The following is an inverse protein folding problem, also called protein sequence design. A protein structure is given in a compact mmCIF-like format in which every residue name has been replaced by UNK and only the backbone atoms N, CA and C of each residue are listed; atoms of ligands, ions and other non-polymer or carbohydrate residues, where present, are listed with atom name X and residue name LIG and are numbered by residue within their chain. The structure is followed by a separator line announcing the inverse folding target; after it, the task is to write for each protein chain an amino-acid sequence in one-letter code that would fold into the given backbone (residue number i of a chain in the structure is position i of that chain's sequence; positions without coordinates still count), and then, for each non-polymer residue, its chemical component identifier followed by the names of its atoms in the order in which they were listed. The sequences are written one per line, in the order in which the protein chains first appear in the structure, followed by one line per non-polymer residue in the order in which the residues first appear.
data_IF_514786178132
#
_entry.id   IF_514786178132
#
_cell.length_a   1.000
_cell.length_b   1.000
_cell.length_c   1.000
_cell.angle_alpha   90.00
_cell.angle_beta   90.00
_cell.angle_gamma   90.00
#
_symmetry.space_group_name_H-M   'P 1'
#
loop_
_entity.id
_entity.type
_entity.pdbx_description
1 polymer ?
#
# COMPACT_ATOMS: atom_id res chain seq x y z
N UNK A 1 4.60 0.33 -13.07
CA UNK A 1 5.61 0.62 -12.91
C UNK A 1 6.46 -0.32 -11.51
N UNK A 2 6.29 -0.28 -10.61
CA UNK A 2 6.81 -1.55 -9.54
C UNK A 2 7.08 -2.54 -10.11
N UNK A 3 5.83 -3.04 -10.36
CA UNK A 3 6.26 -4.93 -11.00
C UNK A 3 7.04 -4.89 -11.99
N UNK A 4 7.41 -3.70 -13.07
CA UNK A 4 7.71 -4.00 -14.43
C UNK A 4 9.33 -3.34 -13.76
N UNK A 5 9.61 -2.59 -12.78
CA UNK A 5 10.92 -2.45 -12.68
C UNK A 5 11.59 -3.92 -12.02
N UNK A 6 10.74 -4.48 -11.11
CA UNK A 6 11.17 -5.52 -10.35
C UNK A 6 11.25 -6.77 -11.12
N UNK A 7 10.83 -6.96 -12.05
CA UNK A 7 10.15 -8.00 -13.05
C UNK A 7 11.98 -7.83 -13.98
N UNK A 8 12.19 -6.66 -14.21
CA UNK A 8 13.43 -6.46 -15.13
C UNK A 8 14.36 -6.67 -14.38
N UNK A 9 14.67 -5.86 -12.99
CA UNK A 9 15.90 -6.50 -12.19
C UNK A 9 16.06 -8.09 -11.80
N UNK A 10 14.92 -8.53 -11.88
CA UNK A 10 15.20 -10.21 -11.64
C UNK A 10 15.53 -11.07 -13.26
N UNK A 11 14.77 -10.84 -14.04
CA UNK A 11 15.40 -10.95 -15.51
C UNK A 11 17.03 -10.37 -15.73
N UNK A 12 17.30 -9.70 -15.56
CA UNK A 12 18.66 -9.11 -15.51
C UNK A 12 19.69 -9.81 -15.24
N UNK A 13 19.34 -9.99 -13.77
CA UNK A 13 20.25 -10.99 -12.75
C UNK A 13 20.18 -12.08 -12.92
N UNK A 14 19.22 -13.08 -13.16
CA UNK A 14 19.11 -14.45 -14.19
C UNK A 14 19.66 -14.13 -15.07
N UNK A 15 19.50 -13.93 -16.03
CA UNK A 15 20.50 -13.64 -17.37
C UNK A 15 21.38 -13.50 -17.05
N UNK A 16 22.18 -12.97 -16.49
CA UNK A 16 23.54 -12.92 -16.36
C UNK A 16 23.81 -13.70 -15.35
N UNK A 17 23.57 -14.94 -15.59
CA UNK A 17 23.77 -16.39 -14.16
C UNK A 17 23.96 -16.07 -12.98
N UNK A 18 23.01 -15.20 -11.95
CA UNK A 18 23.18 -14.65 -10.82
C UNK A 18 24.64 -14.06 -10.34
N UNK A 19 24.98 -13.23 -10.71
CA UNK A 19 26.40 -12.79 -10.59
C UNK A 19 26.42 -12.36 -8.74
N UNK A 20 27.65 -12.33 -8.62
CA UNK A 20 26.99 -11.87 -6.40
C UNK A 20 27.79 -10.21 -6.59
N UNK A 21 27.15 -9.74 -6.07
CA UNK A 21 27.43 -8.21 -5.48
C UNK A 21 28.51 -7.73 -4.82
N UNK A 22 28.56 -6.79 -4.56
CA UNK A 22 29.94 -6.69 -3.64
C UNK A 22 29.25 -6.51 -1.75
N UNK A 23 28.20 -6.05 -2.80
CA UNK A 23 26.92 -5.67 -1.31
C UNK A 23 26.77 -7.22 -0.87
N UNK A 24 26.12 -8.11 -1.03
CA UNK A 24 25.63 -9.13 -0.79
C UNK A 24 27.01 -9.95 -0.55
N UNK A 25 26.47 -10.44 1.28
CA UNK A 25 27.14 -11.43 1.77
C UNK A 25 26.44 -12.74 1.77
N UNK A 26 25.32 -12.94 1.60
CA UNK A 26 24.91 -13.96 1.01
C UNK A 26 24.72 -14.62 -0.60
N UNK A 27 23.93 -15.66 -0.34
CA UNK A 27 23.96 -16.30 -1.66
C UNK A 27 22.88 -15.96 -2.41
N UNK A 28 21.89 -15.74 -2.24
CA UNK A 28 20.50 -15.12 -2.93
C UNK A 28 20.76 -13.69 -3.13
N UNK A 29 20.45 -12.85 -3.82
CA UNK A 29 20.58 -11.60 -4.02
C UNK A 29 19.56 -10.64 -3.58
N UNK A 30 19.43 -10.17 -2.38
CA UNK A 30 18.44 -8.96 -2.24
C UNK A 30 17.98 -7.87 -3.55
N UNK A 31 17.05 -7.75 -3.83
CA UNK A 31 16.17 -6.68 -4.52
C UNK A 31 17.34 -5.72 -4.26
N UNK A 32 18.15 -4.96 -2.88
CA UNK A 32 18.82 -3.60 -2.92
C UNK A 32 19.94 -4.13 -3.52
N UNK A 33 20.83 -5.03 -3.10
CA UNK A 33 22.06 -5.78 -4.08
C UNK A 33 21.96 -5.12 -5.66
N UNK A 34 20.77 -6.33 -6.20
CA UNK A 34 20.40 -5.96 -7.80
C UNK A 34 20.94 -4.13 -8.08
N UNK A 35 19.72 -3.97 -7.25
CA UNK A 35 19.51 -2.31 -7.68
C UNK A 35 20.67 -1.34 -7.29
N UNK A 36 21.82 -1.53 -6.32
CA UNK A 36 22.40 -1.03 -5.85
C UNK A 36 23.51 -1.04 -7.21
N UNK A 37 23.75 -1.68 -7.63
CA UNK A 37 24.71 -2.02 -9.26
C UNK A 37 24.52 -0.99 -10.31
N UNK A 38 24.48 -2.32 -11.29
CA UNK A 38 24.54 -1.10 -12.56
C UNK A 38 22.76 -0.75 -12.91
N UNK A 39 21.92 -1.51 -12.08
CA UNK A 39 20.45 -1.21 -12.69
C UNK A 39 19.95 -0.16 -11.57
N UNK A 40 20.60 0.57 -10.33
CA UNK A 40 20.02 1.59 -9.76
C UNK A 40 19.29 2.55 -10.59
N UNK A 41 19.88 3.43 -11.63
CA UNK A 41 18.97 3.98 -11.98
C UNK A 41 17.50 3.98 -12.42
N UNK A 42 17.57 2.29 -12.95
CA UNK A 42 16.13 1.89 -13.19
C UNK A 42 15.21 1.90 -11.65
N UNK A 43 16.29 1.17 -10.66
CA UNK A 43 15.91 0.66 -8.95
C UNK A 43 14.99 2.40 -8.88
N UNK A 44 16.00 3.47 -8.68
CA UNK A 44 15.38 4.64 -8.03
C UNK A 44 14.32 5.23 -8.50
N UNK A 45 14.42 4.96 -10.44
CA UNK A 45 13.36 5.62 -10.90
C UNK A 45 11.39 4.98 -10.75
N UNK A 46 12.13 3.62 -10.23
CA UNK A 46 10.81 2.86 -10.30
C UNK A 46 10.35 3.25 -8.67
N UNK A 47 11.35 3.37 -7.58
CA UNK A 47 10.79 3.93 -6.43
C UNK A 47 10.53 4.98 -6.19
N UNK A 48 10.85 6.01 -7.05
CA UNK A 48 9.84 7.68 -7.54
C UNK A 48 8.47 7.05 -8.12
N UNK A 49 8.82 6.82 -9.22
CA UNK A 49 7.39 6.74 -9.67
C UNK A 49 6.32 6.08 -8.85
N UNK A 50 6.98 5.06 -8.08
CA UNK A 50 5.52 4.07 -7.38
C UNK A 50 6.04 4.66 -6.10
N UNK A 51 6.23 5.37 -5.65
CA UNK A 51 5.81 6.34 -3.90
C UNK A 51 5.93 7.20 -3.99
N UNK A 52 5.61 8.01 -5.02
CA UNK A 52 4.88 8.91 -5.30
C UNK A 52 3.24 9.23 -6.36
N UNK A 53 3.03 7.83 -6.68
CA UNK A 53 1.78 7.51 -7.56
C UNK A 53 1.12 6.70 -6.25
N UNK A 54 1.49 6.06 -5.74
CA UNK A 54 1.18 5.35 -4.05
C UNK A 54 0.18 6.76 -3.16
N UNK A 55 1.40 7.85 -3.21
CA UNK A 55 0.36 9.00 -2.24
C UNK A 55 -1.09 9.93 -3.01
N UNK A 56 -0.49 9.90 -4.21
CA UNK A 56 -1.23 10.49 -4.90
C UNK A 56 -2.65 9.54 -4.92
N UNK A 57 -2.49 7.89 -4.95
CA UNK A 57 -3.29 7.52 -5.64
C UNK A 57 -4.52 7.49 -3.81
N UNK A 58 -3.88 7.70 -2.85
CA UNK A 58 -4.93 7.90 -1.67
C UNK A 58 -5.51 9.48 -1.53
N UNK A 59 -4.71 10.24 -1.82
CA UNK A 59 -4.63 11.99 -1.71
C UNK A 59 -6.25 11.63 -2.90
N UNK A 60 -5.77 11.05 -4.22
CA UNK A 60 -7.30 11.04 -5.45
C UNK A 60 -8.25 9.82 -4.94
N UNK A 61 -8.25 9.48 -4.04
CA UNK A 61 -9.44 8.35 -3.52
C UNK A 61 -10.48 9.12 -2.08
N UNK A 62 -9.65 10.08 -1.35
CA UNK A 62 -10.09 10.69 -0.81
C UNK A 62 -10.89 12.24 -1.26
N UNK A 63 -10.20 12.83 -2.35
CA UNK A 63 -10.91 13.69 -3.20
C UNK A 63 -12.42 12.58 -3.88
N UNK A 64 -12.43 11.79 -4.09
CA UNK A 64 -13.40 11.09 -5.49
C UNK A 64 -14.14 10.83 -3.76
N UNK A 65 -14.00 10.63 -2.84
CA UNK A 65 -14.88 10.55 -1.75
C UNK A 65 -15.45 11.57 -1.38
N UNK A 66 -14.87 12.21 -1.04
CA UNK A 66 -15.18 13.93 -0.74
C UNK A 66 -16.36 14.46 -1.76
N UNK A 67 -15.79 14.09 -3.20
CA UNK A 67 -17.09 14.49 -4.07
C UNK A 67 -18.43 13.74 -3.95
N UNK A 68 -18.69 12.48 -3.40
CA UNK A 68 -19.10 11.58 -3.80
C UNK A 68 -19.53 10.68 -4.62
N UNK A 69 -17.80 10.33 -5.24
CA UNK A 69 -17.97 9.57 -6.67
C UNK A 69 -17.55 8.27 -5.82
N UNK A 70 -16.84 8.00 -5.06
CA UNK A 70 -16.14 6.98 -3.91
C UNK A 70 -17.28 7.06 -2.97
N UNK A 71 -17.68 6.23 -1.76
CA UNK A 71 -18.44 5.61 -0.68
C UNK A 71 -17.77 6.93 0.13
N UNK A 72 -18.86 8.05 0.23
CA UNK A 72 -18.34 9.07 1.58
C UNK A 72 -18.01 8.76 2.45
N UNK A 73 -17.21 9.21 3.31
CA UNK A 73 -17.06 9.37 4.59
C UNK A 73 -18.19 9.48 5.31
N UNK A 74 -18.86 9.04 5.88
CA UNK A 74 -19.50 9.76 6.78
C UNK A 74 -19.83 10.36 8.24
N UNK A 75 -18.72 9.61 9.09
CA UNK A 75 -18.55 10.04 10.63
C UNK A 75 -17.08 10.63 10.24
N UNK A 76 -16.87 11.60 11.30
CA UNK A 76 -15.24 12.57 11.47
C UNK A 76 -14.53 11.56 11.42
N UNK A 77 -14.37 10.36 12.05
CA UNK A 77 -13.84 9.19 12.48
C UNK A 77 -13.00 8.97 10.99
N UNK A 78 -13.85 8.79 9.93
CA UNK A 78 -13.04 7.86 8.59
C UNK A 78 -12.49 8.74 8.44
N UNK A 79 -12.98 10.24 8.30
CA UNK A 79 -12.38 11.04 7.70
C UNK A 79 -10.58 11.37 8.40
N UNK A 80 -10.68 11.07 9.81
CA UNK A 80 -9.04 10.88 10.57
C UNK A 80 -8.41 9.89 9.69
N UNK A 81 -9.07 8.71 9.91
CA UNK A 81 -8.27 7.02 8.75
C UNK A 81 -8.09 7.72 7.78
N UNK A 82 -8.61 8.18 7.21
CA UNK A 82 -7.70 8.40 5.85
C UNK A 82 -6.66 9.29 5.85
N UNK A 83 -6.87 10.66 6.50
CA UNK A 83 -5.68 11.36 6.50
C UNK A 83 -4.74 10.53 6.97
N UNK A 84 -5.07 10.05 7.89
CA UNK A 84 -3.76 9.18 8.55
C UNK A 84 -2.83 8.21 7.80
N UNK A 85 -3.81 7.13 6.92
CA UNK A 85 -3.31 6.60 5.50
C UNK A 85 -2.49 7.13 4.60
N UNK A 86 -3.28 8.25 3.99
CA UNK A 86 -2.36 9.49 3.46
C UNK A 86 -0.89 9.84 3.93
N UNK A 87 -0.80 9.93 5.15
CA UNK A 87 0.37 10.41 6.20
C UNK A 87 1.68 9.10 6.23
N UNK A 88 0.70 7.76 6.63
CA UNK A 88 1.27 6.92 6.27
C UNK A 88 1.63 6.20 4.89
N UNK A 89 1.12 6.74 3.94
CA UNK A 89 1.77 6.66 2.35
C UNK A 89 2.99 7.30 1.75
N UNK A 90 2.31 8.80 2.52
CA UNK A 90 3.57 9.96 2.16
C UNK A 90 5.12 9.08 2.63
N UNK A 91 4.91 8.85 4.02
CA UNK A 91 6.07 8.50 5.08
C UNK A 91 6.58 6.93 4.17
N UNK A 92 5.74 6.38 3.75
CA UNK A 92 6.41 4.86 3.20
C UNK A 92 6.68 5.50 1.66
N UNK A 93 6.51 6.70 1.05
CA UNK A 93 6.91 6.90 -0.77
C UNK A 93 8.18 7.40 -0.39
N UNK A 94 8.44 7.85 0.67
CA UNK A 94 9.13 8.48 0.89
C UNK A 94 10.92 7.77 1.64
N UNK A 95 10.44 7.06 2.53
CA UNK A 95 11.01 6.03 2.86
C UNK A 95 11.72 5.02 1.48
N UNK A 96 10.54 4.69 0.40
CA UNK A 96 11.10 4.04 -0.37
C UNK A 96 11.92 4.69 -1.84
N UNK A 97 11.58 6.00 -1.47
CA UNK A 97 12.80 6.84 -2.50
C UNK A 97 14.19 7.03 -1.68
N UNK A 98 14.30 7.09 -0.72
CA UNK A 98 15.53 7.64 -0.27
C UNK A 98 16.20 6.05 0.15
N UNK A 99 15.82 5.03 0.08
CA UNK A 99 16.38 3.52 0.60
C UNK A 99 17.02 3.11 -1.30
N UNK A 100 16.36 3.59 -1.94
CA UNK A 100 16.83 3.66 -3.37
C UNK A 100 18.10 4.59 -4.04
N UNK A 101 18.37 5.37 -3.05
CA UNK A 101 19.31 6.53 -3.21
C UNK A 101 20.60 6.59 -2.59
N UNK A 102 20.35 5.78 -1.12
CA UNK A 102 20.98 5.27 -0.24
C UNK A 102 21.49 3.79 0.10
N UNK A 103 22.24 3.80 -1.46
CA UNK A 103 22.02 2.20 -1.31
C UNK A 103 22.82 1.05 -0.36
N UNK A 104 23.23 0.06 -0.51
CA UNK A 104 23.43 -0.88 0.15
C UNK A 104 25.17 -0.81 0.29
N UNK A 105 25.31 -0.54 -1.23
CA UNK A 105 26.94 -0.78 -1.44
C UNK A 105 27.85 0.34 -1.05
N UNK A 106 26.90 1.83 -1.04
CA UNK A 106 27.52 3.17 -0.14
C UNK A 106 27.41 3.29 1.29
N UNK A 107 25.69 3.54 1.91
CA UNK A 107 25.21 3.90 2.92
C UNK A 107 24.20 2.45 3.43
N UNK A 108 24.74 1.56 3.91
CA UNK A 108 24.33 0.06 4.53
C UNK A 108 23.01 0.49 5.46
N UNK A 109 23.98 0.93 6.64
CA UNK A 109 23.31 1.56 8.06
C UNK A 109 21.98 2.57 7.46
N UNK A 110 22.15 3.53 6.50
CA UNK A 110 21.21 4.01 5.96
C UNK A 110 20.27 3.88 5.24
N UNK A 111 20.29 2.86 4.27
CA UNK A 111 19.45 2.05 3.58
C UNK A 111 18.51 1.26 4.17
N UNK A 112 19.14 0.86 5.65
CA UNK A 112 18.29 -0.62 6.16
C UNK A 112 17.09 0.72 7.44
N UNK A 113 17.89 1.38 7.47
CA UNK A 113 16.81 2.62 8.29
C UNK A 113 15.62 3.15 7.48
N UNK A 114 15.81 3.74 5.94
CA UNK A 114 14.42 4.09 4.95
C UNK A 114 14.07 2.76 4.66
N UNK A 115 14.99 1.66 4.48
CA UNK A 115 13.98 0.08 4.86
C UNK A 115 12.59 0.34 5.50
N UNK A 116 12.98 0.16 6.87
CA UNK A 116 12.08 0.22 8.21
C UNK A 116 11.31 1.20 7.89
N UNK A 117 11.54 2.76 7.30
CA UNK A 117 10.59 4.18 7.34
C UNK A 117 9.70 3.56 6.13
N UNK A 118 9.93 2.81 4.92
CA UNK A 118 9.23 1.95 3.60
C UNK A 118 8.41 0.74 4.76
N UNK A 119 8.80 0.74 5.35
CA UNK A 119 7.51 -0.71 5.45
C UNK A 119 6.61 0.30 6.59
N UNK A 120 6.89 -0.01 7.48
CA UNK A 120 6.37 0.75 8.65
C UNK A 120 5.45 1.85 8.21
N UNK A 121 5.86 2.48 7.44
CA UNK A 121 4.75 3.79 6.86
C UNK A 121 3.59 3.35 5.81
N UNK A 122 3.93 2.23 5.12
CA UNK A 122 2.78 1.01 3.75
C UNK A 122 1.91 0.72 5.21
N UNK A 123 2.59 -0.01 6.18
CA UNK A 123 1.99 -1.12 7.07
C UNK A 123 0.93 -0.09 7.96
N UNK A 124 1.38 0.71 8.25
CA UNK A 124 0.27 2.08 8.93
C UNK A 124 -0.45 2.64 8.12
N UNK A 125 -0.56 2.82 6.77
CA UNK A 125 -1.36 3.07 5.88
C UNK A 125 -2.07 2.37 5.52
N UNK A 126 -2.09 0.82 5.06
CA UNK A 126 -2.74 0.23 5.25
C UNK A 126 -3.45 -0.38 6.46
N UNK A 127 -3.00 0.10 7.78
CA UNK A 127 -3.77 -0.60 8.52
C UNK A 127 -4.59 0.63 8.74
N UNK A 128 -4.56 2.04 8.49
CA UNK A 128 -5.56 3.04 8.71
C UNK A 128 -6.74 2.72 7.96
N UNK A 129 -6.48 2.68 6.37
CA UNK A 129 -7.14 2.12 4.74
C UNK A 129 -7.99 0.91 5.76
N UNK A 130 -7.49 -0.08 6.39
CA UNK A 130 -8.20 -1.33 6.90
C UNK A 130 -9.79 -0.49 7.90
N UNK A 131 -9.17 -0.34 8.69
CA UNK A 131 -9.40 0.29 9.79
C UNK A 131 -10.95 1.56 9.26
N UNK A 132 -10.31 2.40 8.56
CA UNK A 132 -11.50 3.25 7.50
C UNK A 132 -12.71 2.20 7.27
N UNK A 133 -12.18 1.09 6.71
CA UNK A 133 -12.99 0.24 5.69
C UNK A 133 -14.20 -0.19 6.50
N UNK A 134 -13.37 -1.06 7.53
CA UNK A 134 -14.23 -1.38 8.65
C UNK A 134 -15.43 -0.90 9.23
N UNK A 135 -15.37 0.14 9.85
CA UNK A 135 -16.55 1.43 9.68
C UNK A 135 -17.48 1.52 8.84
N UNK A 136 -16.72 2.16 7.46
CA UNK A 136 -17.67 2.25 6.26
C UNK A 136 -18.45 1.14 6.05
N UNK A 137 -18.08 -0.02 6.21
CA UNK A 137 -18.95 -1.44 5.63
C UNK A 137 -19.93 -1.77 6.59
N UNK A 138 -20.23 -1.56 7.80
CA UNK A 138 -20.81 -1.47 8.62
C UNK A 138 -22.45 -0.72 8.38
N UNK A 139 -22.20 0.59 7.68
CA UNK A 139 -23.10 1.67 7.42
C UNK A 139 -23.97 0.78 5.93
N UNK A 140 -23.05 0.16 4.70
CA UNK A 140 -23.23 -0.35 3.54
C UNK A 140 -23.39 -1.55 2.99
N UNK A 141 -24.51 -2.38 4.47
CA UNK A 141 -23.76 -3.77 4.16
C UNK A 141 -24.50 -4.65 2.57
N UNK A 142 -24.71 -3.59 2.00
CA UNK A 142 -25.90 -4.51 1.06
C UNK A 142 -25.10 -4.56 -0.81
N UNK A 143 -24.19 -3.93 -0.40
CA UNK A 143 -22.97 -3.86 -1.66
C UNK A 143 -22.04 -4.71 -1.49
N UNK A 144 -22.30 -6.28 -2.13
CA UNK A 144 -20.94 -7.16 -2.34
C UNK A 144 -20.29 -7.09 -3.04
N UNK A 145 -20.09 -6.24 -4.19
CA UNK A 145 -19.04 -5.75 -4.90
C UNK A 145 -17.89 -5.30 -4.58
N UNK A 146 -18.74 -4.48 -3.88
CA UNK A 146 -17.35 -3.26 -2.95
C UNK A 146 -16.83 -4.06 -1.57
N UNK A 147 -17.77 -4.98 -1.22
CA UNK A 147 -17.29 -5.99 0.50
C UNK A 147 -16.17 -6.25 -0.22
N UNK A 148 -15.82 -6.90 -1.35
CA UNK A 148 -14.49 -8.28 -1.68
C UNK A 148 -13.45 -7.59 -2.29
N UNK A 149 -14.06 -5.92 -2.77
CA UNK A 149 -12.33 -5.55 -3.23
C UNK A 149 -11.59 -5.28 -1.60
N UNK A 150 -12.75 -4.68 -0.92
CA UNK A 150 -11.84 -4.07 0.57
C UNK A 150 -11.55 -5.50 1.36
N UNK A 151 -12.49 -6.78 1.36
CA UNK A 151 -11.77 -7.90 1.95
C UNK A 151 -10.78 -7.96 1.49
N UNK A 152 -10.67 -7.96 0.23
CA UNK A 152 -9.20 -8.78 -0.52
C UNK A 152 -8.35 -8.03 -0.47
N UNK A 153 -8.41 -6.14 -0.58
CA UNK A 153 -7.57 -5.48 -0.31
C UNK A 153 -6.90 -5.77 1.27
N UNK A 154 -7.90 -6.16 2.72
CA UNK A 154 -7.10 -6.50 4.02
C UNK A 154 -6.53 -7.77 3.69
N UNK A 155 -7.36 -8.58 3.54
CA UNK A 155 -6.16 -9.59 3.11
C UNK A 155 -5.32 -9.52 2.89
N UNK A 156 -4.68 -9.35 1.60
CA UNK A 156 -3.10 -8.85 0.80
C UNK A 156 -2.85 -8.17 2.10
N UNK A 157 -3.29 -6.72 2.55
CA UNK A 157 -2.27 -6.11 3.55
C UNK A 157 -2.36 -6.91 4.55
N UNK A 158 -2.59 -7.54 5.25
CA UNK A 158 -2.44 -8.57 5.99
C UNK A 158 -1.53 -9.55 6.24
N UNK A 159 -1.45 -10.37 5.20
CA UNK A 159 -0.71 -11.27 4.55
C UNK A 159 1.21 -10.04 4.33
N UNK A 160 0.89 -9.44 4.08
CA UNK A 160 1.93 -8.77 3.68
C UNK A 160 2.92 -8.15 4.66
N UNK A 161 2.23 -7.27 5.78
CA UNK A 161 2.46 -7.06 7.33
C UNK A 161 2.87 -8.54 7.76
N UNK A 162 2.40 -9.92 7.61
CA UNK A 162 2.92 -10.76 8.35
C UNK A 162 4.39 -11.24 7.87
N UNK A 163 4.05 -11.03 6.79
CA UNK A 163 5.89 -11.83 5.70
C UNK A 163 6.74 -10.55 6.05
N UNK A 164 6.60 -9.23 5.98
CA UNK A 164 7.24 -8.21 6.18
C UNK A 164 7.57 -8.71 7.87
N UNK A 165 7.33 -9.07 8.73
CA UNK A 165 7.49 -9.24 10.30
C UNK A 165 8.50 -10.52 10.14
N UNK A 166 8.36 -11.41 9.44
CA UNK A 166 8.71 -12.55 9.08
C UNK A 166 10.45 -12.13 8.04
N UNK A 167 10.39 -10.67 7.21
CA UNK A 167 11.46 -10.32 6.56
C UNK A 167 12.00 -9.94 7.36
N UNK A 168 11.45 -9.15 8.68
CA UNK A 168 12.71 -8.37 10.04
C UNK A 168 13.61 -9.76 10.50
N UNK A 169 12.86 -10.38 11.03
CA UNK A 169 13.39 -11.57 11.75
C UNK A 169 14.33 -12.05 10.94
N UNK A 170 14.44 -12.37 9.70
CA UNK A 170 15.11 -13.15 8.56
C UNK A 170 16.35 -12.31 8.19
N UNK A 171 16.59 -11.08 8.19
CA UNK A 171 17.27 -9.96 7.43
C UNK A 171 18.33 -10.38 8.27
N UNK A 172 18.30 -10.54 9.60
CA UNK A 172 19.32 -10.72 10.78
C UNK A 172 19.66 -12.10 10.99
N UNK A 173 18.95 -12.96 10.72
CA UNK A 173 19.09 -14.63 11.67
C UNK A 173 19.82 -15.70 10.09
N UNK A 174 19.05 -15.24 8.87
CA UNK A 174 18.65 -15.97 7.69
C UNK A 174 18.25 -15.07 7.03
N UNK A 175 19.88 -14.36 6.35
CA UNK A 175 19.71 -13.38 4.82
C UNK A 175 19.42 -14.35 3.80
N UNK A 176 20.05 -15.39 3.63
CA UNK A 176 19.29 -15.96 2.40
C UNK A 176 17.92 -16.50 2.31
N UNK A 177 17.42 -16.59 3.28
CA UNK A 177 15.67 -16.74 3.65
C UNK A 177 15.25 -15.42 3.37
N UNK A 178 15.91 -14.46 3.98
CA UNK A 178 15.56 -12.56 3.86
C UNK A 178 15.50 -12.46 2.52
N UNK A 179 16.26 -12.49 1.83
CA UNK A 179 16.65 -12.51 0.18
C UNK A 179 15.11 -13.20 -0.61
N UNK A 180 14.90 -14.44 0.30
CA UNK A 180 13.40 -14.78 -0.87
C UNK A 180 12.25 -13.87 0.00
N UNK A 181 12.29 -13.59 1.04
CA UNK A 181 11.13 -13.04 1.38
C UNK A 181 11.30 -11.52 0.99
N UNK A 182 12.13 -10.91 0.41
CA UNK A 182 12.02 -9.36 -0.04
C UNK A 182 11.47 -9.82 -1.00
N UNK A 183 11.86 -10.63 -2.04
CA UNK A 183 11.44 -10.93 -3.34
C UNK A 183 9.71 -11.04 -3.31
N UNK A 184 9.23 -12.36 -2.21
CA UNK A 184 8.27 -12.14 -2.26
C UNK A 184 7.13 -11.13 -1.75
N UNK A 185 7.43 -10.53 -1.05
CA UNK A 185 7.09 -8.47 -0.17
C UNK A 185 6.87 -8.22 -1.91
N UNK A 186 8.24 -7.72 -1.96
CA UNK A 186 8.12 -6.56 -3.17
C UNK A 186 6.98 -7.08 -4.42
N UNK A 187 7.29 -8.47 -5.04
CA UNK A 187 5.99 -8.66 -5.81
C UNK A 187 4.63 -8.33 -4.69
N UNK A 188 4.60 -9.02 -4.36
CA UNK A 188 3.13 -9.21 -3.17
C UNK A 188 2.68 -7.70 -3.03
N UNK A 189 2.95 -6.15 -2.77
CA UNK A 189 3.25 -5.16 -2.58
C UNK A 189 2.51 -4.80 -4.46
N UNK A 190 2.75 -4.97 -5.35
CA UNK A 190 1.90 -5.32 -5.95
C UNK A 190 0.44 -4.76 -6.28
N UNK A 191 0.02 -6.04 -5.73
CA UNK A 191 -1.21 -7.03 -5.68
C UNK A 191 -1.91 -6.01 -4.72
N UNK A 192 -1.35 -5.57 -3.95
CA UNK A 192 -1.62 -4.21 -2.72
C UNK A 192 -1.99 -2.96 -3.69
N UNK A 193 -1.22 -2.56 -4.85
CA UNK A 193 -1.37 -1.12 -5.30
C UNK A 193 -2.41 -1.64 -5.90
N UNK A 194 -2.67 -2.55 -6.97
CA UNK A 194 -3.41 -2.90 -7.58
C UNK A 194 -4.96 -2.92 -7.21
N UNK A 195 -5.04 -3.22 -5.99
CA UNK A 195 -6.49 -3.22 -5.47
C UNK A 195 -6.94 -1.32 -5.16
N UNK A 196 -5.79 -0.75 -5.02
CA UNK A 196 -6.19 0.98 -5.15
C UNK A 196 -6.64 1.12 -6.33
N UNK A 197 -6.04 0.86 -7.31
CA UNK A 197 -6.51 0.91 -9.05
C UNK A 197 -7.70 0.57 -8.93
N UNK A 198 -8.22 -0.74 -8.48
CA UNK A 198 -9.47 -0.94 -8.60
C UNK A 198 -10.71 -0.05 -7.99
N UNK A 199 -9.94 0.24 -6.44
CA UNK A 199 -11.05 1.40 -6.00
C UNK A 199 -11.91 2.73 -6.60
N UNK A 200 -10.07 2.97 -7.91
CA UNK A 200 -10.54 4.28 -8.27
C UNK A 200 -11.27 4.11 -9.50
N UNK A 201 -11.39 2.87 -10.39
CA UNK A 201 -12.05 2.42 -11.13
C UNK A 201 -13.52 2.06 -10.80
N UNK A 202 -13.78 2.09 -9.72
CA UNK A 202 -14.91 2.15 -9.42
C UNK A 202 -15.92 3.50 -8.99
N UNK A 203 -14.75 4.56 -9.17
CA UNK A 203 -15.82 5.64 -9.13
C UNK A 203 -15.97 6.22 -11.31
N UNK A 204 -15.81 5.64 -11.75
CA UNK A 204 -15.72 5.49 -13.56
C UNK A 204 -17.24 5.19 -13.68
N UNK A 205 -17.79 6.37 -14.40
CA UNK A 205 -19.42 6.59 -14.67
C UNK A 205 -19.91 6.84 -13.36
N UNK A 206 -19.31 6.95 -12.30
CA UNK A 206 -20.43 8.00 -10.55
C UNK A 206 -20.04 9.38 -10.70
N UNK A 207 -20.89 10.06 -11.18
CA UNK A 207 -21.59 11.83 -10.96
C UNK A 207 -20.88 12.04 -9.84
N UNK A 208 -20.68 13.38 -9.54
CA UNK A 208 -20.63 14.01 -8.74
C UNK A 208 -21.51 14.38 -7.47
N UNK A 209 -21.80 14.00 -6.23
CA UNK A 209 -22.60 13.60 -5.48
C UNK A 209 -23.40 12.54 -5.44
N UNK A 210 -23.56 12.03 -6.64
CA UNK A 210 -24.57 10.65 -6.51
C UNK A 210 -24.70 9.61 -5.58
N UNK A 211 -23.51 9.19 -5.08
CA UNK A 211 -23.26 8.49 -3.96
C UNK A 211 -23.50 9.00 -2.78
N UNK A 212 -23.30 10.69 -2.63
CA UNK A 212 -23.79 11.28 -0.96
C UNK A 212 -25.25 11.26 -1.40
N UNK A 213 -25.66 11.74 -2.45
CA UNK A 213 -27.49 11.93 -2.38
C UNK A 213 -28.05 10.77 -2.38
N UNK A 214 -27.64 9.38 -2.41
CA UNK A 214 -27.98 7.92 -2.54
C UNK A 214 -28.17 7.75 -0.85
N UNK A 215 -26.87 8.11 -0.60
CA UNK A 215 -26.97 7.62 1.33
C UNK A 215 -27.18 8.56 2.03
N UNK A 216 -27.21 9.75 1.71
CA UNK A 216 -27.69 10.90 2.55
C UNK A 216 -29.02 10.74 2.47
N UNK A 217 -29.92 10.53 2.01
CA UNK A 217 -31.34 10.06 2.49
C UNK A 217 -32.00 8.74 3.65
N UNK A 218 -30.53 7.74 2.92
CA UNK A 218 -30.95 6.47 4.49
C UNK A 218 -30.32 6.79 5.60
N UNK A 219 -29.43 7.26 5.35
CA UNK A 219 -28.78 7.80 7.11
C UNK A 219 -29.86 8.87 7.76
N UNK A 220 -30.59 9.73 7.01
CA UNK A 220 -31.44 10.89 7.65
C UNK A 220 -32.67 9.74 8.10
N UNK A 221 -33.17 8.92 7.22
CA UNK A 221 -34.18 7.80 7.89
C UNK A 221 -33.92 7.28 8.72
N UNK A 222 -32.48 6.56 8.95
CA UNK A 222 -32.23 5.47 9.50
C UNK A 222 -31.96 6.16 11.33
N UNK A 223 -31.83 7.32 11.34
CA UNK A 223 -31.47 8.00 12.76
C UNK A 223 -33.21 8.69 13.31
N UNK A 224 -33.58 8.86 12.60
CA UNK A 224 -34.87 9.15 12.52
C UNK A 224 -35.48 8.26 13.36
N UNK A 225 -35.48 6.65 12.43
CA UNK A 225 -36.46 5.58 13.23
C UNK A 225 -35.41 5.28 14.54
N UNK A 226 -34.47 5.78 14.58
CA UNK A 226 -33.59 5.14 15.98
C UNK A 226 -34.08 6.01 16.88
N UNK A 227 -34.24 7.24 16.90
CA UNK A 227 -34.98 7.98 17.67
C UNK A 227 -36.09 7.88 18.26
N UNK A 228 -37.01 7.42 17.28
CA UNK A 228 -38.04 6.84 17.39
C UNK A 228 -38.59 5.60 18.15
N UNK A 229 -37.42 4.86 18.06
CA UNK A 229 -37.73 3.37 19.05
C UNK A 229 -37.09 4.11 20.46
N UNK A 230 -36.42 5.15 20.48
CA UNK A 230 -36.04 5.60 22.52
C UNK A 230 -37.36 5.92 22.72
N UNK A 231 -38.16 6.63 22.33
CA UNK A 231 -39.10 7.76 22.93
C UNK A 231 -40.31 6.54 23.27
N UNK A 232 -40.45 5.79 22.82
CA UNK A 232 -41.50 4.82 22.78
C UNK A 232 -41.29 3.79 23.66
#
# INVERSE_FOLDING_TARGET
MWFCTLLAMLIVWLASGRPRYPSQDQRIAYISDVGASNLKPLFVTGCAITGVGFTLTLIVERILRHHGRLMPNMRRRERVFSILAILGALIGGAGLILLSVFDTKRFPSVHRIFLLVFIVGVALSAIFSIVEYRWISKDFSNFQRLKIAYIAKGIIASILIALAIVFAVTLFQAPNVGGIFEWIIAFGFTFYLLTFWYDLRMSKNVEKGELKQLYGHHHHHRQQHSQMREIA
#
